data_IF_278087576110
#
_entry.id   IF_278087576110
#
_cell.length_a   1.000
_cell.length_b   1.000
_cell.length_c   1.000
_cell.angle_alpha   90.00
_cell.angle_beta   90.00
_cell.angle_gamma   90.00
#
_symmetry.space_group_name_H-M   'P 1'
#
loop_
_entity.id
_entity.type
_entity.pdbx_description
1 polymer ?
#
# COMPACT_ATOMS: atom_id res chain seq x y z
N UNK A 1 -29.04 24.37 13.97
CA UNK A 1 -27.87 24.18 14.57
C UNK A 1 -27.90 23.12 13.96
N UNK A 2 -26.32 22.83 13.46
CA UNK A 2 -26.26 20.84 13.16
C UNK A 2 -25.05 20.49 13.68
N UNK A 3 -25.28 19.42 13.79
CA UNK A 3 -23.67 18.76 14.44
C UNK A 3 -23.75 17.34 13.53
N UNK A 4 -22.31 17.71 12.72
CA UNK A 4 -21.52 16.91 11.64
C UNK A 4 -20.10 17.06 11.86
N UNK A 5 -19.16 16.19 11.57
CA UNK A 5 -17.81 16.22 11.30
C UNK A 5 -17.90 17.29 9.58
N UNK A 6 -17.97 18.56 9.82
CA UNK A 6 -17.86 19.53 9.00
C UNK A 6 -16.13 20.60 8.77
N UNK A 7 -15.81 20.57 7.55
CA UNK A 7 -14.54 21.10 7.45
C UNK A 7 -14.63 22.89 7.40
N UNK A 8 -14.19 23.28 8.26
CA UNK A 8 -14.20 24.66 8.78
C UNK A 8 -13.23 25.62 7.70
N UNK A 9 -13.76 26.52 6.38
CA UNK A 9 -13.32 27.02 5.77
C UNK A 9 -13.77 28.42 5.62
N UNK A 10 -12.78 29.27 5.15
CA UNK A 10 -12.82 30.53 5.00
C UNK A 10 -14.51 31.12 4.09
N UNK A 11 -14.40 30.70 3.07
CA UNK A 11 -15.52 31.10 2.15
C UNK A 11 -17.15 30.50 3.01
N UNK A 12 -16.62 29.77 3.98
CA UNK A 12 -18.19 29.24 4.84
C UNK A 12 -17.93 30.12 5.87
N UNK A 13 -17.27 30.25 6.52
CA UNK A 13 -17.12 31.30 7.61
C UNK A 13 -17.77 32.64 7.37
N UNK A 14 -17.49 33.04 6.15
CA UNK A 14 -18.19 34.63 6.24
C UNK A 14 -19.49 34.31 6.23
N UNK A 15 -20.80 33.15 5.83
CA UNK A 15 -21.88 33.17 5.84
C UNK A 15 -22.24 32.48 7.30
N UNK A 16 -21.65 31.77 7.72
CA UNK A 16 -21.98 30.83 8.99
C UNK A 16 -21.22 30.63 9.98
N UNK A 17 -21.61 30.97 11.43
CA UNK A 17 -20.98 31.33 12.78
C UNK A 17 -20.24 29.66 13.23
N UNK A 18 -18.92 29.18 12.88
CA UNK A 18 -18.68 28.31 14.10
C UNK A 18 -18.45 28.52 15.00
N UNK A 19 -18.67 27.09 16.16
CA UNK A 19 -17.54 27.04 17.18
C UNK A 19 -16.38 26.37 17.58
N UNK A 20 -15.86 26.71 18.45
CA UNK A 20 -14.25 26.02 18.56
C UNK A 20 -14.35 24.98 18.27
N UNK A 21 -13.81 24.77 17.06
CA UNK A 21 -13.07 22.89 16.38
C UNK A 21 -13.04 21.97 17.92
N UNK A 22 -13.99 20.99 18.04
CA UNK A 22 -13.63 19.84 18.76
C UNK A 22 -13.04 19.08 18.73
N UNK A 23 -12.20 19.02 17.15
CA UNK A 23 -11.37 18.21 16.96
C UNK A 23 -10.68 18.71 15.71
N UNK A 24 -9.09 18.16 16.16
CA UNK A 24 -7.89 18.76 15.05
C UNK A 24 -7.64 17.29 14.29
N UNK A 25 -7.85 17.71 12.84
CA UNK A 25 -7.74 16.55 12.04
C UNK A 25 -6.92 17.46 10.61
N UNK A 26 -5.78 16.69 10.16
CA UNK A 26 -4.91 16.61 8.88
C UNK A 26 -5.57 15.90 7.70
N UNK A 27 -4.97 16.06 6.50
CA UNK A 27 -5.14 14.94 5.36
C UNK A 27 -4.18 13.89 5.76
N UNK A 28 -4.59 13.15 5.16
CA UNK A 28 -3.24 11.57 5.78
C UNK A 28 -3.74 10.50 4.82
N UNK A 29 -3.07 9.67 4.03
CA UNK A 29 -3.11 8.77 3.50
C UNK A 29 -2.85 7.22 4.22
N UNK A 30 -3.93 6.98 4.07
CA UNK A 30 -3.91 5.24 4.48
C UNK A 30 -4.00 4.33 2.95
N UNK A 31 -3.42 3.44 3.56
CA UNK A 31 -2.54 2.82 2.07
C UNK A 31 -2.47 1.04 3.10
N UNK A 32 -3.18 -0.10 1.99
CA UNK A 32 -3.44 -0.71 2.30
C UNK A 32 -1.82 -1.78 2.94
N UNK A 33 -2.16 -2.47 4.01
CA UNK A 33 -0.40 -3.14 4.57
C UNK A 33 -0.27 -4.16 3.00
N UNK A 34 1.17 -3.91 2.58
CA UNK A 34 1.88 -4.80 1.46
C UNK A 34 1.49 -6.42 1.79
N UNK A 35 0.81 -7.13 1.91
CA UNK A 35 1.10 -8.72 2.32
C UNK A 35 2.00 -9.80 1.32
N UNK A 36 2.76 -10.07 2.45
CA UNK A 36 3.96 -10.59 1.81
C UNK A 36 3.61 -11.94 1.06
N UNK A 37 3.76 -11.96 -0.18
CA UNK A 37 3.23 -13.43 -0.56
C UNK A 37 4.02 -14.33 -0.48
N UNK A 38 3.13 -15.51 0.09
CA UNK A 38 3.93 -17.01 0.73
C UNK A 38 4.94 -16.78 -0.49
N UNK A 39 6.31 -17.37 0.10
CA UNK A 39 6.90 -17.96 -0.58
C UNK A 39 6.60 -19.42 -2.05
N UNK A 40 6.06 -19.12 -2.95
CA UNK A 40 5.98 -20.41 -3.65
C UNK A 40 6.81 -21.35 -3.34
N UNK A 41 6.06 -22.82 -3.82
CA UNK A 41 7.07 -23.65 -3.35
C UNK A 41 8.52 -23.41 -4.68
N UNK A 42 8.47 -23.08 -5.75
CA UNK A 42 9.36 -22.47 -7.06
C UNK A 42 10.82 -21.75 -6.33
N UNK A 43 10.17 -20.62 -5.08
CA UNK A 43 10.94 -19.37 -4.54
C UNK A 43 12.12 -19.89 -4.42
N UNK A 44 12.63 -21.70 -4.34
CA UNK A 44 14.29 -21.60 -4.50
C UNK A 44 14.85 -21.61 -5.49
N UNK A 45 14.40 -21.75 -6.51
CA UNK A 45 14.70 -21.49 -8.07
C UNK A 45 15.33 -20.45 -8.37
N UNK A 46 14.46 -18.91 -7.82
CA UNK A 46 14.49 -17.58 -8.10
C UNK A 46 16.17 -17.26 -7.59
N UNK A 47 17.05 -17.89 -6.74
CA UNK A 47 18.29 -17.35 -7.18
C UNK A 47 18.88 -17.52 -8.44
N UNK A 48 18.89 -18.27 -9.45
CA UNK A 48 19.68 -18.69 -10.01
C UNK A 48 18.64 -18.45 -11.31
N UNK A 49 19.24 -17.59 -12.76
CA UNK A 49 18.36 -18.30 -13.82
C UNK A 49 18.27 -19.35 -14.72
N UNK A 50 16.73 -18.93 -15.29
CA UNK A 50 16.31 -20.31 -15.71
C UNK A 50 17.30 -20.67 -16.89
N UNK A 51 18.39 -19.79 -17.39
CA UNK A 51 19.33 -20.63 -18.23
C UNK A 51 20.19 -21.81 -17.57
N UNK A 52 20.68 -21.42 -16.29
CA UNK A 52 21.89 -22.24 -15.29
C UNK A 52 20.97 -23.36 -15.19
N UNK A 53 19.72 -23.09 -14.88
CA UNK A 53 18.99 -24.52 -14.67
C UNK A 53 18.73 -25.21 -15.93
N UNK A 54 18.95 -24.79 -17.20
CA UNK A 54 18.56 -25.59 -18.42
C UNK A 54 19.83 -25.93 -18.57
N UNK A 55 20.69 -25.31 -18.58
CA UNK A 55 22.58 -25.63 -18.08
C UNK A 55 23.16 -26.95 -17.45
N UNK A 56 22.66 -27.12 -16.57
CA UNK A 56 22.20 -28.31 -15.33
C UNK A 56 21.59 -29.42 -15.49
N UNK A 57 20.70 -28.99 -16.51
CA UNK A 57 19.76 -30.46 -16.69
C UNK A 57 20.62 -30.87 -18.28
N UNK A 58 20.72 -30.29 -18.82
CA UNK A 58 21.73 -30.61 -20.52
C UNK A 58 22.66 -31.68 -19.96
N UNK A 59 23.45 -30.53 -18.85
CA UNK A 59 25.22 -31.18 -18.29
C UNK A 59 24.88 -32.73 -17.99
N UNK A 60 23.47 -33.04 -16.82
CA UNK A 60 23.46 -34.32 -16.42
C UNK A 60 22.68 -35.26 -17.36
N UNK A 61 22.05 -34.78 -18.48
CA UNK A 61 21.64 -35.13 -19.04
C UNK A 61 22.48 -35.71 -20.49
N UNK A 62 23.48 -35.13 -20.68
CA UNK A 62 24.17 -35.30 -21.89
C UNK A 62 25.79 -36.14 -20.95
N UNK A 63 25.52 -35.89 -19.75
CA UNK A 63 26.64 -36.90 -19.42
C UNK A 63 26.47 -38.55 -19.28
#
# INVERSE_FOLDING_TARGET
>A
MAIAPITITSERERVIDFSKPFMSLGISIMIKKPMKQKPGVFSFLNPLSKEIWVSVLFAYVGA
#
